data_IF_283941453858
#
_entry.id   IF_283941453858
#
_cell.length_a   1.000
_cell.length_b   1.000
_cell.length_c   1.000
_cell.angle_alpha   90.00
_cell.angle_beta   90.00
_cell.angle_gamma   90.00
#
_symmetry.space_group_name_H-M   'P 1'
#
loop_
_entity.id
_entity.type
_entity.pdbx_description
1 polymer ?
#
# COMPACT_ATOMS: atom_id res chain seq x y z
N UNK A 1 -12.92 10.98 -6.23
CA UNK A 1 -13.12 10.14 -7.30
C UNK A 1 -14.64 11.23 -8.19
N UNK A 2 -15.03 10.18 -8.88
CA UNK A 2 -16.20 10.30 -9.65
C UNK A 2 -17.52 10.33 -8.86
N UNK A 3 -17.69 10.14 -7.88
CA UNK A 3 -18.57 10.73 -6.59
C UNK A 3 -18.75 12.09 -6.84
N UNK A 4 -17.76 12.73 -6.43
CA UNK A 4 -17.37 13.82 -6.43
C UNK A 4 -18.14 14.66 -7.71
N UNK A 5 -17.63 14.42 -8.67
CA UNK A 5 -17.77 14.96 -9.58
C UNK A 5 -19.49 14.92 -9.78
N UNK A 6 -20.31 13.91 -9.72
CA UNK A 6 -21.83 13.31 -9.47
C UNK A 6 -21.84 14.74 -9.13
N UNK A 7 -21.85 14.90 -7.40
CA UNK A 7 -22.15 15.90 -6.72
C UNK A 7 -22.26 17.45 -6.97
N UNK A 8 -21.00 17.82 -7.41
CA UNK A 8 -20.59 18.85 -8.30
C UNK A 8 -22.19 19.41 -9.49
N UNK A 9 -21.69 17.90 -10.34
CA UNK A 9 -22.93 18.17 -11.39
C UNK A 9 -24.19 18.10 -11.07
N UNK A 10 -24.69 17.83 -9.50
CA UNK A 10 -26.27 17.71 -8.87
C UNK A 10 -26.45 19.13 -8.85
N UNK A 11 -25.14 19.60 -7.68
CA UNK A 11 -25.01 21.61 -7.38
C UNK A 11 -24.85 22.12 -8.39
N UNK A 12 -24.34 22.04 -9.45
CA UNK A 12 -25.42 22.83 -10.66
C UNK A 12 -26.39 22.90 -10.95
N UNK A 13 -26.72 21.55 -10.78
CA UNK A 13 -27.68 21.62 -11.69
C UNK A 13 -29.16 21.80 -11.22
N UNK A 14 -28.85 22.30 -9.58
CA UNK A 14 -29.89 22.33 -8.43
C UNK A 14 -29.39 24.30 -8.32
N UNK A 15 -28.59 24.69 -8.54
CA UNK A 15 -28.08 26.11 -8.55
C UNK A 15 -29.06 26.62 -9.94
N UNK A 16 -28.63 26.12 -11.32
CA UNK A 16 -29.36 26.31 -12.57
C UNK A 16 -31.00 26.16 -12.28
N UNK A 17 -31.45 24.94 -11.38
CA UNK A 17 -33.12 25.24 -11.31
C UNK A 17 -33.45 26.08 -10.33
N UNK A 18 -32.85 26.77 -9.46
CA UNK A 18 -33.01 27.45 -8.60
C UNK A 18 -32.87 28.96 -9.27
N UNK A 19 -32.30 29.26 -10.29
CA UNK A 19 -32.11 30.49 -10.64
C UNK A 19 -33.46 30.78 -11.81
N UNK A 20 -33.78 29.84 -12.21
CA UNK A 20 -35.21 29.30 -13.28
C UNK A 20 -36.27 29.58 -12.22
N UNK A 21 -36.24 30.20 -10.94
CA UNK A 21 -37.64 30.26 -9.94
C UNK A 21 -38.08 29.53 -9.99
N UNK A 22 -37.83 27.81 -10.51
CA UNK A 22 -38.52 26.52 -10.38
C UNK A 22 -38.72 26.05 -8.69
N UNK A 23 -37.58 26.21 -8.31
CA UNK A 23 -37.74 25.85 -7.05
C UNK A 23 -37.41 27.15 -5.54
N UNK A 24 -37.79 27.09 -4.62
CA UNK A 24 -37.53 27.86 -3.27
C UNK A 24 -36.12 27.53 -2.97
N UNK A 25 -35.57 28.71 -2.78
CA UNK A 25 -34.13 28.90 -2.45
C UNK A 25 -34.12 28.39 -1.01
N UNK A 26 -34.90 27.94 -0.08
CA UNK A 26 -35.33 27.68 1.30
C UNK A 26 -35.22 25.98 1.07
N UNK A 27 -35.71 25.41 -0.59
CA UNK A 27 -35.50 24.01 -0.13
C UNK A 27 -34.46 23.86 -0.35
N UNK A 28 -33.63 24.16 -1.79
CA UNK A 28 -32.60 24.18 -2.46
C UNK A 28 -31.19 23.70 -1.92
N UNK A 29 -31.21 24.75 -0.80
CA UNK A 29 -30.06 25.31 0.07
C UNK A 29 -29.96 23.83 0.98
N UNK A 30 -31.11 23.02 2.19
CA UNK A 30 -30.73 22.33 3.01
C UNK A 30 -30.07 20.66 2.05
N UNK A 31 -31.27 20.61 0.87
CA UNK A 31 -31.14 19.58 0.13
C UNK A 31 -29.46 19.43 -0.85
N UNK A 32 -28.75 20.46 -0.71
CA UNK A 32 -27.53 20.58 -1.41
C UNK A 32 -26.79 19.85 0.10
N UNK A 33 -27.00 20.50 0.87
CA UNK A 33 -25.92 20.34 1.71
C UNK A 33 -26.10 18.79 2.61
N UNK A 34 -27.81 18.38 2.21
CA UNK A 34 -27.94 16.71 2.87
C UNK A 34 -27.06 16.02 1.20
N UNK A 35 -27.32 16.14 0.40
CA UNK A 35 -26.48 15.39 -0.62
C UNK A 35 -25.23 15.55 -0.75
N UNK A 36 -24.34 16.68 -0.59
CA UNK A 36 -23.26 16.67 -0.06
C UNK A 36 -22.76 16.11 1.29
N UNK A 37 -23.19 16.25 2.20
CA UNK A 37 -23.22 15.06 3.41
C UNK A 37 -23.09 13.86 3.29
N UNK A 38 -24.20 13.24 2.40
CA UNK A 38 -24.36 11.70 2.14
C UNK A 38 -23.43 11.25 1.31
N UNK A 39 -23.26 12.04 0.37
CA UNK A 39 -21.68 11.78 -0.32
C UNK A 39 -20.29 11.82 -0.16
N UNK A 40 -19.99 12.71 1.26
CA UNK A 40 -18.95 12.48 1.50
C UNK A 40 -18.91 11.19 2.61
N UNK A 41 -20.33 11.04 3.16
CA UNK A 41 -20.38 9.85 4.16
C UNK A 41 -20.40 8.55 3.07
N UNK A 42 -20.70 8.47 1.79
CA UNK A 42 -20.98 7.33 1.26
C UNK A 42 -19.44 6.91 1.13
N UNK A 43 -18.85 8.00 0.68
CA UNK A 43 -17.27 7.96 -0.12
C UNK A 43 -16.45 7.70 1.25
N UNK A 44 -16.54 8.10 2.40
CA UNK A 44 -15.63 7.65 3.76
C UNK A 44 -15.90 6.41 3.66
N UNK A 45 -17.39 5.86 3.71
CA UNK A 45 -17.88 4.19 3.98
C UNK A 45 -17.00 3.64 3.34
N UNK A 46 -16.97 3.95 1.94
CA UNK A 46 -16.35 2.90 0.61
C UNK A 46 -15.10 2.72 1.27
N UNK A 47 -14.09 4.00 1.31
CA UNK A 47 -12.66 4.11 1.55
C UNK A 47 -11.98 3.34 2.62
N UNK A 48 -13.06 2.91 4.12
CA UNK A 48 -12.90 2.54 5.60
C UNK A 48 -12.36 0.97 5.60
N UNK A 49 -12.65 0.88 4.30
CA UNK A 49 -12.04 -1.24 4.10
C UNK A 49 -11.24 -0.86 2.98
N UNK A 50 -10.39 0.15 2.43
CA UNK A 50 -9.66 -0.17 1.45
C UNK A 50 -8.31 -0.09 1.68
N UNK A 51 -7.64 -1.51 1.61
CA UNK A 51 -6.25 -0.73 2.13
C UNK A 51 -5.24 -0.97 0.64
N UNK A 52 -4.39 0.24 -0.31
CA UNK A 52 -3.60 0.21 -0.73
C UNK A 52 -2.20 -0.14 -0.41
N UNK A 53 -1.66 -1.10 -1.49
CA UNK A 53 -0.10 -1.50 -1.56
C UNK A 53 0.46 -1.45 -2.88
N UNK A 54 1.49 -0.43 -2.69
CA UNK A 54 2.33 0.33 -3.63
C UNK A 54 3.71 -0.25 -3.61
N UNK A 55 4.49 -0.56 -4.81
CA UNK A 55 5.94 -0.67 -4.81
C UNK A 55 6.22 0.64 -4.88
N UNK A 56 7.15 1.19 -4.45
CA UNK A 56 8.18 3.35 -4.99
C UNK A 56 9.17 2.89 -4.86
N UNK A 57 9.61 4.29 -5.66
CA UNK A 57 11.37 4.13 -5.26
C UNK A 57 12.22 3.01 -6.91
N UNK A 58 13.03 2.93 -6.69
CA UNK A 58 14.06 2.59 -7.30
C UNK A 58 13.81 0.72 -8.21
N UNK A 59 14.18 -0.06 -9.07
CA UNK A 59 13.88 -0.80 -9.66
C UNK A 59 14.58 -1.76 -8.68
N UNK A 60 16.02 -1.74 -8.68
CA UNK A 60 16.36 -2.71 -7.83
C UNK A 60 16.22 -2.74 -6.07
N UNK A 61 15.64 -1.94 -5.48
CA UNK A 61 15.10 -1.96 -3.90
C UNK A 61 13.87 -0.99 -4.14
N UNK A 62 12.42 -1.80 -4.37
CA UNK A 62 11.64 -1.11 -4.14
C UNK A 62 11.32 -0.98 -2.95
N UNK A 63 10.71 0.14 -2.21
CA UNK A 63 10.23 0.41 -1.05
C UNK A 63 8.62 -0.32 -1.15
N UNK A 64 8.01 -1.07 0.22
CA UNK A 64 6.31 -1.34 -0.38
C UNK A 64 6.11 -0.02 0.79
N UNK A 65 4.78 0.31 0.09
CA UNK A 65 3.90 2.05 0.68
C UNK A 65 2.70 0.82 1.02
N UNK A 66 2.34 0.58 2.28
CA UNK A 66 0.52 0.17 2.51
C UNK A 66 -0.02 0.93 3.28
N UNK A 67 -0.51 1.50 2.44
CA UNK A 67 -1.83 2.33 3.28
C UNK A 67 -3.57 2.51 3.29
N UNK A 68 -3.68 2.99 4.30
CA UNK A 68 -5.38 2.43 4.67
C UNK A 68 -5.47 3.82 5.10
N UNK A 69 -6.66 4.94 4.40
CA UNK A 69 -6.51 6.17 4.76
C UNK A 69 -5.53 7.52 5.42
N UNK A 70 -5.58 7.60 6.46
CA UNK A 70 -4.48 8.49 6.77
C UNK A 70 -3.26 7.81 7.31
N UNK A 71 -3.12 6.65 7.48
CA UNK A 71 -2.27 5.81 8.17
C UNK A 71 -1.48 4.92 6.81
N UNK A 72 -0.49 4.79 7.45
CA UNK A 72 0.51 3.78 6.27
C UNK A 72 1.66 3.11 7.20
N UNK A 73 1.83 2.05 6.79
CA UNK A 73 3.35 0.84 7.10
C UNK A 73 4.26 1.48 6.01
N UNK A 74 4.95 1.55 6.39
CA UNK A 74 6.19 1.56 4.95
C UNK A 74 7.43 -0.03 5.70
N UNK A 75 7.63 -0.67 4.21
CA UNK A 75 8.77 -1.58 3.85
C UNK A 75 9.88 -1.36 3.64
N UNK A 76 10.88 -0.51 4.02
CA UNK A 76 11.33 0.30 3.37
C UNK A 76 12.99 -0.77 3.06
N UNK A 77 13.62 -0.58 1.90
CA UNK A 77 14.75 -1.33 1.63
C UNK A 77 15.75 -0.57 0.37
N UNK A 78 15.96 0.30 -0.09
CA UNK A 78 16.25 1.42 -0.80
C UNK A 78 17.41 2.26 -0.57
N UNK A 79 17.54 3.24 -1.30
CA UNK A 79 18.13 4.21 -0.76
C UNK A 79 17.80 5.81 -0.74
N UNK A 80 18.27 6.81 -0.59
CA UNK A 80 18.06 7.93 -0.48
C UNK A 80 16.90 8.51 -1.59
N UNK A 81 17.63 8.01 -2.98
CA UNK A 81 15.90 8.22 -4.37
C UNK A 81 14.58 7.29 -3.71
N UNK A 82 14.89 6.23 -3.05
CA UNK A 82 13.78 5.44 -2.70
C UNK A 82 13.09 6.25 -1.69
N UNK A 83 13.38 6.65 -0.63
CA UNK A 83 13.27 7.45 0.81
C UNK A 83 12.48 8.48 -0.07
N UNK A 84 13.05 9.03 -0.50
CA UNK A 84 12.34 10.73 -1.47
C UNK A 84 11.10 10.18 -2.11
N UNK A 85 10.84 9.17 -2.71
CA UNK A 85 9.94 8.34 -3.59
C UNK A 85 9.01 7.83 -2.57
N UNK A 86 8.92 7.16 -1.22
CA UNK A 86 8.37 6.72 -0.25
C UNK A 86 7.45 8.25 0.35
N UNK A 87 8.54 9.32 0.36
CA UNK A 87 8.16 10.68 1.24
C UNK A 87 6.66 11.45 0.20
N UNK A 88 7.05 11.43 -1.42
CA UNK A 88 6.53 12.10 -1.68
C UNK A 88 4.80 11.41 -2.07
N UNK A 89 4.82 9.68 -1.90
CA UNK A 89 3.88 9.10 -2.49
C UNK A 89 3.01 9.23 -0.84
N UNK A 90 3.63 9.15 0.18
CA UNK A 90 3.21 9.57 1.23
C UNK A 90 2.04 10.97 1.70
N UNK A 91 2.93 11.83 1.19
CA UNK A 91 2.04 13.31 0.69
C UNK A 91 1.25 12.98 -0.43
N UNK A 92 1.26 12.29 -1.60
CA UNK A 92 0.20 11.65 -2.50
C UNK A 92 -1.02 11.63 -2.10
N UNK A 93 -0.89 10.37 -1.12
CA UNK A 93 -1.90 9.46 -0.20
C UNK A 93 -2.46 10.65 0.81
N UNK A 94 -2.20 11.58 1.07
CA UNK A 94 -2.93 12.62 2.38
C UNK A 94 -2.21 11.83 3.90
N UNK A 95 -1.13 11.15 3.84
CA UNK A 95 -0.93 10.12 5.19
C UNK A 95 -0.12 11.02 6.11
N UNK A 96 -0.80 10.94 7.19
CA UNK A 96 -0.36 11.68 8.24
C UNK A 96 0.22 11.44 9.00
N UNK A 97 0.50 9.92 9.19
CA UNK A 97 1.40 9.36 9.83
C UNK A 97 1.81 7.83 9.56
N UNK A 98 2.99 7.69 9.67
CA UNK A 98 3.53 6.55 9.57
C UNK A 98 3.56 5.32 10.52
N UNK A 99 2.33 4.69 10.42
CA UNK A 99 2.11 3.80 12.40
C UNK A 99 3.57 2.78 12.50
N UNK A 100 3.84 1.97 11.01
CA UNK A 100 5.36 1.33 11.36
C UNK A 100 6.04 1.64 9.70
N UNK A 101 7.43 1.74 10.51
CA UNK A 101 8.72 1.17 9.55
C UNK A 101 9.49 0.30 9.75
N UNK A 102 9.12 -1.04 8.81
CA UNK A 102 10.44 -1.67 8.45
C UNK A 102 11.28 -1.56 8.01
N UNK A 103 12.48 -1.17 8.15
CA UNK A 103 13.76 -1.23 7.72
C UNK A 103 14.47 -2.41 7.20
N UNK A 104 14.12 -2.91 6.10
CA UNK A 104 14.68 -4.34 5.84
C UNK A 104 16.10 -4.55 5.15
N UNK A 105 16.80 -3.54 5.03
CA UNK A 105 18.44 -3.09 4.83
C UNK A 105 19.42 -3.84 6.00
N UNK A 106 20.48 -4.28 5.33
CA UNK A 106 20.88 -5.49 6.40
C UNK A 106 22.30 -4.31 7.01
N UNK A 107 22.69 -3.73 5.57
CA UNK A 107 23.72 -2.88 6.03
C UNK A 107 23.43 -1.16 5.43
N UNK A 108 22.73 -0.47 6.42
CA UNK A 108 22.15 0.42 6.01
C UNK A 108 23.74 1.74 5.92
N UNK A 109 24.22 2.39 4.78
CA UNK A 109 24.96 3.59 4.71
C UNK A 109 24.82 4.78 5.46
N UNK A 110 23.49 5.04 5.61
CA UNK A 110 22.56 6.19 6.18
C UNK A 110 21.23 5.47 7.09
N UNK A 111 20.99 6.27 8.03
CA UNK A 111 20.25 6.06 8.45
C UNK A 111 18.62 6.19 7.86
N UNK A 112 17.48 5.88 7.92
CA UNK A 112 15.97 6.15 7.07
C UNK A 112 16.09 7.19 7.74
N UNK A 113 15.43 8.81 7.46
CA UNK A 113 14.79 9.58 7.91
C UNK A 113 13.54 9.66 8.19
N UNK A 114 13.02 8.79 7.46
CA UNK A 114 10.68 8.54 7.64
C UNK A 114 10.57 8.22 8.84
N UNK A 115 9.77 9.50 9.61
CA UNK A 115 9.32 9.31 10.74
C UNK A 115 8.17 7.94 10.95
N UNK A 116 8.43 7.19 11.82
CA UNK A 116 7.49 6.18 12.19
C UNK A 116 6.65 6.15 13.81
N UNK A 117 6.03 5.97 14.05
CA UNK A 117 5.38 5.78 15.90
C UNK A 117 6.39 4.70 15.84
N UNK A 118 5.79 3.13 15.12
CA UNK A 118 7.14 2.40 15.97
C UNK A 118 7.98 2.26 14.53
N UNK A 119 9.28 1.47 14.73
CA UNK A 119 10.27 1.27 13.94
C UNK A 119 10.97 -0.58 14.39
N UNK A 120 11.23 -1.32 13.26
CA UNK A 120 11.95 -2.68 13.27
C UNK A 120 12.91 -2.13 12.12
N UNK A 121 14.03 -2.13 13.04
CA UNK A 121 15.03 -2.35 11.63
C UNK A 121 15.86 -4.04 11.44
N UNK A 122 15.77 -4.74 10.64
CA UNK A 122 15.98 -5.60 10.20
C UNK A 122 17.65 -5.85 10.36
N UNK A 123 18.72 -5.05 10.50
CA UNK A 123 19.84 -5.11 10.85
C UNK A 123 20.22 -5.04 12.34
N UNK A 124 19.40 -4.81 13.53
CA UNK A 124 19.69 -4.79 14.74
C UNK A 124 18.95 -6.40 14.93
N UNK A 125 18.27 -6.71 14.41
CA UNK A 125 18.32 -8.09 15.14
C UNK A 125 19.01 -9.69 14.83
N UNK A 126 18.87 -9.84 16.22
CA UNK A 126 19.54 -11.51 16.25
C UNK A 126 19.67 -12.29 15.10
N UNK A 127 20.14 -13.10 14.51
CA UNK A 127 20.48 -14.00 13.61
C UNK A 127 19.63 -15.04 14.22
N UNK A 128 18.07 -15.62 12.97
CA UNK A 128 17.95 -16.76 13.36
C UNK A 128 16.58 -16.61 14.08
N UNK A 129 16.01 -15.04 14.18
CA UNK A 129 15.12 -14.54 15.26
C UNK A 129 14.12 -14.37 14.03
N UNK A 130 12.85 -14.00 14.92
CA UNK A 130 11.83 -13.67 13.96
C UNK A 130 10.87 -12.29 14.98
N UNK A 131 10.78 -11.30 14.56
CA UNK A 131 10.08 -10.51 14.80
C UNK A 131 8.68 -10.34 14.42
N UNK A 132 7.50 -10.04 14.92
CA UNK A 132 6.20 -9.69 14.95
C UNK A 132 5.50 -8.39 15.16
N UNK A 133 4.88 -7.98 14.43
CA UNK A 133 4.11 -6.77 14.58
C UNK A 133 2.69 -6.68 13.77
N UNK A 134 1.83 -5.74 14.49
CA UNK A 134 0.65 -6.01 14.16
C UNK A 134 0.12 -4.32 13.65
N UNK A 135 -0.38 -3.95 12.74
CA UNK A 135 -0.51 -2.70 12.88
C UNK A 135 -2.18 -2.37 11.91
N UNK A 136 -3.09 -2.03 12.42
CA UNK A 136 -4.62 -1.76 12.06
C UNK A 136 -4.86 -3.40 11.57
N UNK A 137 -5.09 -3.58 10.08
CA UNK A 137 -5.66 -4.36 9.42
C UNK A 137 -3.98 -5.25 8.83
N UNK A 138 -2.96 -5.13 8.88
CA UNK A 138 -1.79 -5.60 8.46
C UNK A 138 -0.86 -6.16 9.76
N UNK A 139 -0.72 -7.61 9.27
CA UNK A 139 0.11 -8.32 10.06
C UNK A 139 1.62 -8.73 9.41
N UNK A 140 2.60 -8.28 10.55
CA UNK A 140 3.59 -8.58 9.44
C UNK A 140 4.46 -9.88 10.95
N UNK A 141 5.66 -10.37 9.62
CA UNK A 141 6.79 -11.28 10.44
C UNK A 141 7.67 -11.20 9.67
N UNK A 142 8.76 -10.95 10.48
CA UNK A 142 9.88 -10.20 10.17
C UNK A 142 10.88 -11.80 10.31
N UNK A 143 11.67 -12.49 9.68
CA UNK A 143 12.58 -13.63 9.66
C UNK A 143 13.63 -13.32 9.60
N UNK A 144 14.95 -12.90 10.78
CA UNK A 144 15.88 -13.03 9.95
C UNK A 144 17.22 -13.67 9.91
N UNK A 145 18.01 -13.51 8.80
CA UNK A 145 18.89 -14.74 8.59
C UNK A 145 20.02 -13.90 8.64
N UNK A 146 21.47 -14.82 8.50
CA UNK A 146 23.03 -14.15 8.33
C UNK A 146 22.59 -13.52 6.89
N UNK A 147 22.17 -13.74 5.90
CA UNK A 147 22.02 -13.09 4.54
C UNK A 147 21.28 -12.21 4.18
N UNK A 148 20.33 -11.77 5.02
CA UNK A 148 19.15 -11.26 4.89
C UNK A 148 17.94 -11.40 5.83
N UNK A 149 16.82 -10.79 5.28
CA UNK A 149 15.39 -11.21 5.71
C UNK A 149 14.58 -11.71 4.64
N UNK A 150 13.37 -12.63 5.33
CA UNK A 150 12.02 -12.54 5.20
C UNK A 150 11.46 -12.23 5.30
N UNK A 151 10.32 -11.63 4.93
CA UNK A 151 9.30 -10.29 5.08
C UNK A 151 7.69 -11.50 4.72
N UNK A 152 7.17 -12.10 5.99
CA UNK A 152 5.68 -12.07 5.57
C UNK A 152 4.60 -11.22 6.27
N UNK A 153 3.62 -11.17 5.25
CA UNK A 153 2.52 -10.02 5.55
C UNK A 153 1.43 -10.45 5.13
N UNK A 154 0.21 -10.82 6.07
CA UNK A 154 -1.15 -10.52 5.71
C UNK A 154 -2.01 -9.33 6.37
N UNK A 155 -2.90 -9.30 4.57
CA UNK A 155 -3.80 -8.09 4.72
C UNK A 155 -4.41 -8.62 4.42
N UNK A 156 -5.87 -8.26 5.04
CA UNK A 156 -7.09 -9.40 4.44
C UNK A 156 -7.51 -10.31 4.17
N UNK A 157 -6.65 -11.16 5.07
CA UNK A 157 -6.88 -12.77 4.63
C UNK A 157 -6.05 -13.27 3.87
N UNK A 158 -5.22 -12.27 2.55
CA UNK A 158 -4.26 -12.39 2.05
C UNK A 158 -2.61 -12.45 2.47
N UNK A 159 -1.93 -13.20 1.96
CA UNK A 159 -0.45 -13.76 2.08
C UNK A 159 0.42 -12.82 1.27
N UNK A 160 1.07 -12.09 1.80
CA UNK A 160 2.09 -11.49 0.83
C UNK A 160 3.53 -11.67 1.41
N UNK A 161 4.86 -11.64 0.30
CA UNK A 161 5.90 -12.34 0.75
C UNK A 161 6.92 -11.18 0.19
N UNK A 162 7.70 -11.12 0.83
CA UNK A 162 9.05 -10.31 0.54
C UNK A 162 10.47 -10.40 0.87
N UNK A 163 11.38 -10.49 0.13
CA UNK A 163 13.30 -11.15 0.45
C UNK A 163 13.82 -9.82 0.54
N UNK A 164 14.82 -9.55 1.10
CA UNK A 164 15.58 -8.97 1.37
C UNK A 164 17.04 -9.50 1.20
N UNK A 165 18.06 -9.19 0.69
CA UNK A 165 19.56 -9.71 0.76
C UNK A 165 19.41 -11.28 -0.12
N UNK A 166 20.14 -12.10 -0.15
CA UNK A 166 20.74 -13.09 -0.74
C UNK A 166 19.85 -14.31 -0.04
N UNK A 167 18.27 -13.97 0.25
CA UNK A 167 18.13 -15.19 1.16
C UNK A 167 17.08 -16.15 0.40
N UNK A 168 17.80 -17.38 1.11
CA UNK A 168 17.22 -18.98 0.16
C UNK A 168 16.24 -19.60 1.53
N UNK A 169 15.24 -19.62 1.75
CA UNK A 169 14.48 -20.59 2.15
C UNK A 169 14.64 -22.09 2.42
N UNK A 170 15.10 -22.48 3.24
CA UNK A 170 15.26 -24.18 3.36
C UNK A 170 14.20 -24.57 2.95
N UNK A 171 12.82 -24.58 2.87
CA UNK A 171 11.30 -25.17 2.60
C UNK A 171 10.45 -23.78 2.15
N UNK A 172 10.04 -24.53 1.09
CA UNK A 172 9.09 -23.98 0.25
C UNK A 172 8.18 -23.09 0.79
N UNK A 173 7.90 -21.70 0.71
CA UNK A 173 6.93 -20.92 1.44
C UNK A 173 5.81 -20.45 0.16
N UNK A 174 4.27 -20.90 0.85
CA UNK A 174 3.65 -20.24 -0.25
C UNK A 174 3.00 -18.86 0.40
N UNK A 175 2.68 -18.38 -0.84
CA UNK A 175 1.89 -16.76 -0.76
C UNK A 175 1.46 -16.68 -1.88
N UNK A 176 -0.14 -15.64 -1.73
CA UNK A 176 -1.01 -15.14 -2.76
C UNK A 176 0.19 -14.44 -3.51
N UNK A 177 1.02 -13.05 -2.58
CA UNK A 177 1.90 -12.51 -3.50
C UNK A 177 3.24 -12.23 -3.56
N UNK A 178 4.26 -12.26 -4.40
CA UNK A 178 5.24 -11.65 -4.20
C UNK A 178 5.30 -10.43 -4.29
N UNK A 179 5.77 -9.41 -3.23
CA UNK A 179 6.16 -8.06 -3.61
C UNK A 179 7.89 -8.22 -4.13
N UNK A 180 8.40 -7.97 -5.26
CA UNK A 180 9.08 -8.27 -6.18
C UNK A 180 10.61 -7.44 -5.51
N UNK A 181 11.80 -7.37 -5.55
CA UNK A 181 12.95 -7.04 -5.78
C UNK A 181 13.64 -7.40 -6.47
N UNK A 182 14.91 -7.67 -6.70
CA UNK A 182 15.96 -7.96 -7.51
C UNK A 182 16.29 -9.38 -7.61
N UNK A 183 15.98 -9.58 -6.08
CA UNK A 183 16.89 -10.85 -5.10
C UNK A 183 15.38 -12.14 -6.02
N UNK A 184 16.25 -13.16 -7.07
CA UNK A 184 15.88 -14.08 -6.96
C UNK A 184 14.48 -14.91 -6.46
N UNK A 185 13.14 -15.34 -5.97
CA UNK A 185 12.15 -15.78 -5.17
C UNK A 185 12.71 -17.14 -5.09
N UNK A 186 14.25 -17.57 -4.71
CA UNK A 186 13.78 -19.25 -4.72
C UNK A 186 13.35 -19.71 -3.28
N UNK A 187 12.67 -21.13 -3.99
CA UNK A 187 11.84 -22.17 -2.72
C UNK A 187 10.28 -20.70 -2.27
N UNK A 188 10.17 -20.24 -2.97
CA UNK A 188 8.84 -19.14 -2.87
C UNK A 188 7.78 -19.66 -4.41
N UNK A 189 7.00 -19.83 -3.81
CA UNK A 189 5.48 -20.69 -4.47
C UNK A 189 4.88 -19.32 -4.38
N UNK A 190 4.33 -18.57 -5.50
CA UNK A 190 3.37 -17.75 -5.44
C UNK A 190 2.36 -17.46 -6.82
N UNK A 191 1.38 -16.93 -6.63
CA UNK A 191 0.66 -17.06 -7.26
C UNK A 191 0.74 -15.75 -8.32
N UNK A 192 0.52 -14.54 -7.99
CA UNK A 192 1.10 -13.44 -9.00
C UNK A 192 2.32 -12.28 -7.93
N UNK A 193 2.52 -11.44 -8.82
CA UNK A 193 3.63 -10.72 -8.12
C UNK A 193 3.51 -8.70 -8.70
N UNK A 194 3.49 -8.44 -7.42
CA UNK A 194 3.97 -7.16 -7.43
C UNK A 194 5.21 -6.12 -7.90
N UNK A 195 5.28 -5.77 -9.27
CA UNK A 195 6.87 -5.56 -9.69
C UNK A 195 6.49 -3.90 -9.94
N UNK A 196 8.12 -3.56 -9.60
CA UNK A 196 8.28 -2.08 -10.96
C UNK A 196 8.70 -2.42 -11.88
N UNK A 197 9.11 -3.73 -12.25
CA UNK A 197 9.77 -4.09 -13.81
C UNK A 197 9.80 -4.95 -13.82
N UNK A 198 9.57 -5.33 -15.02
CA UNK A 198 9.47 -6.89 -16.03
C UNK A 198 10.87 -7.34 -16.12
N UNK A 199 11.59 -6.37 -16.18
CA UNK A 199 13.22 -6.53 -16.59
C UNK A 199 14.07 -7.43 -15.44
N UNK A 200 13.12 -7.89 -14.54
CA UNK A 200 13.99 -8.62 -13.48
C UNK A 200 14.51 -10.02 -14.46
N UNK A 201 15.74 -10.45 -13.93
CA UNK A 201 16.29 -11.94 -15.18
C UNK A 201 15.26 -12.88 -14.68
N UNK A 202 14.90 -13.29 -13.54
CA UNK A 202 14.59 -13.96 -13.29
C UNK A 202 12.52 -14.33 -13.93
N UNK A 203 11.90 -13.16 -14.23
CA UNK A 203 10.99 -12.60 -14.91
C UNK A 203 10.88 -13.65 -16.20
N UNK A 204 9.68 -13.85 -16.32
CA UNK A 204 9.61 -14.56 -17.63
C UNK A 204 9.24 -12.96 -18.85
N UNK A 205 9.80 -12.82 -19.77
CA UNK A 205 9.70 -11.34 -20.74
C UNK A 205 8.75 -10.47 -20.63
N UNK A 206 7.36 -11.60 -20.90
CA UNK A 206 6.08 -10.47 -21.11
C UNK A 206 5.66 -10.67 -20.03
N UNK A 207 5.87 -10.51 -18.54
CA UNK A 207 5.38 -10.19 -17.37
C UNK A 207 4.55 -8.79 -17.85
N UNK A 208 3.46 -8.06 -17.00
CA UNK A 208 3.20 -7.03 -17.51
C UNK A 208 3.98 -6.34 -15.74
N UNK A 209 4.13 -5.07 -15.70
CA UNK A 209 4.54 -4.72 -14.74
C UNK A 209 3.15 -4.37 -13.60
N UNK A 210 2.95 -4.47 -12.44
CA UNK A 210 1.63 -4.59 -11.74
C UNK A 210 2.71 -3.93 -10.40
N UNK A 211 2.69 -2.32 -10.24
CA UNK A 211 3.39 -1.62 -9.07
C UNK A 211 2.23 -1.71 -8.09
N UNK A 212 0.67 -1.44 -8.17
CA UNK A 212 -0.28 -1.27 -7.40
C UNK A 212 -0.97 -1.97 -7.26
N UNK A 213 -1.84 -2.60 -5.98
CA UNK A 213 -2.75 -3.86 -5.31
C UNK A 213 -3.74 -2.65 -4.68
N UNK A 214 -5.00 -2.36 -5.01
CA UNK A 214 -6.49 -2.00 -4.27
C UNK A 214 -6.84 -3.19 -3.72
N UNK A 215 -6.60 -3.49 -2.12
CA UNK A 215 -7.28 -4.26 -1.24
C UNK A 215 -8.93 -3.69 -1.01
N UNK A 216 -10.06 -4.27 -1.55
CA UNK A 216 -11.17 -3.95 -0.47
C UNK A 216 -11.38 -5.19 0.36
N UNK A 217 -11.54 -4.99 1.95
CA UNK A 217 -11.73 -5.54 2.55
C UNK A 217 -13.11 -5.62 3.29
N UNK A 218 -13.64 -6.83 2.40
CA UNK A 218 -15.05 -7.18 2.79
C UNK A 218 -15.16 -8.50 3.82
N UNK A 219 -16.14 -8.09 5.01
CA UNK A 219 -15.88 -9.45 5.56
C UNK A 219 -15.85 -10.95 5.03
N UNK A 220 -14.67 -11.33 5.36
CA UNK A 220 -14.75 -12.96 4.76
C UNK A 220 -13.96 -12.86 3.29
N UNK A 221 -13.97 -11.67 2.75
CA UNK A 221 -13.20 -12.35 1.38
C UNK A 221 -12.58 -10.87 0.60
N UNK A 222 -11.17 -11.05 0.01
CA UNK A 222 -10.83 -9.60 -0.47
C UNK A 222 -11.23 -9.08 -2.14
N UNK A 223 -11.80 -7.99 -2.83
CA UNK A 223 -12.71 -8.16 -3.76
C UNK A 223 -10.87 -7.14 -4.29
N UNK A 224 -10.40 -7.42 -5.38
CA UNK A 224 -9.16 -7.00 -5.89
C UNK A 224 -9.19 -6.10 -7.22
N UNK A 225 -8.15 -5.10 -7.09
CA UNK A 225 -8.30 -4.25 -8.54
C UNK A 225 -7.34 -3.83 -8.36
N UNK A 226 -6.05 -5.20 -9.52
CA UNK A 226 -4.99 -4.32 -9.55
C UNK A 226 -4.75 -3.08 -10.77
N UNK A 227 -4.11 -1.93 -9.98
CA UNK A 227 -3.44 -1.19 -11.11
C UNK A 227 -2.61 -0.90 -11.57
N UNK A 228 -2.42 -0.58 -13.36
CA UNK A 228 -1.44 -0.05 -14.09
C UNK A 228 -0.52 1.00 -13.40
N UNK A 229 0.98 1.55 -13.47
CA UNK A 229 1.10 2.59 -13.97
C UNK A 229 1.28 3.31 -15.06
#
# INVERSE_FOLDING_TARGET
>A
GAYAALVFLALILLCVMAMRRHIRLRVALPTVILLAALAIGLETALSWNVVNIELVGTRAAPAVVITQREKAVVLFRGNSITQRAVENQLEKRGVRTVELLVDLRMQPEEPCRIEAQKRINAAALAENTTRRASCGKVDLELFRTRQGCILRMRVGGQRFITLSGTVRPAKPIRAEWLLASMARPDNIRYTDCLTLSSKYRWMEEDAEPVSRLRLRLEGGGALFKAGRV
#
